data_IF_423275238089
#
_entry.id   IF_423275238089
#
_cell.length_a   1.000
_cell.length_b   1.000
_cell.length_c   1.000
_cell.angle_alpha   90.00
_cell.angle_beta   90.00
_cell.angle_gamma   90.00
#
_symmetry.space_group_name_H-M   'P 1'
#
loop_
_entity.id
_entity.type
_entity.pdbx_description
1 polymer ?
#
# COMPACT_ATOMS: atom_id res chain seq x y z
N UNK A 1 -11.00 3.01 -3.26
CA UNK A 1 -10.95 3.22 -4.80
C UNK A 1 -9.92 4.18 -5.53
N UNK A 2 -8.82 5.20 -4.68
CA UNK A 2 -7.98 5.51 -5.80
C UNK A 2 -6.83 5.16 -5.17
N UNK A 3 -6.61 3.91 -4.28
CA UNK A 3 -5.43 2.95 -3.97
C UNK A 3 -5.01 2.12 -5.09
N UNK A 4 -7.42 1.49 -5.28
CA UNK A 4 -6.97 0.24 -6.58
C UNK A 4 -6.87 0.75 -8.03
N UNK A 5 -7.07 2.33 -7.77
CA UNK A 5 -6.70 2.42 -9.58
C UNK A 5 -5.25 2.70 -9.56
N UNK A 6 -4.31 3.38 -8.70
CA UNK A 6 -3.18 4.03 -8.74
C UNK A 6 -2.12 2.18 -8.70
N UNK A 7 -2.71 1.60 -8.01
CA UNK A 7 -1.60 0.11 -8.21
C UNK A 7 -2.06 -0.91 -9.73
N UNK A 8 -3.23 -0.68 -9.91
CA UNK A 8 -3.73 -1.63 -11.31
C UNK A 8 -3.36 -1.11 -12.20
N UNK A 9 -3.58 0.52 -13.08
CA UNK A 9 -2.60 0.93 -13.67
C UNK A 9 -1.66 1.08 -14.15
N UNK A 10 -0.89 2.22 -12.64
CA UNK A 10 0.19 2.54 -12.83
C UNK A 10 1.42 1.60 -12.15
N UNK A 11 1.32 0.90 -11.09
CA UNK A 11 2.84 -0.38 -10.59
C UNK A 11 2.98 -1.27 -11.00
N UNK A 12 1.54 -2.50 -11.27
CA UNK A 12 1.94 -4.16 -11.12
C UNK A 12 2.15 -4.17 -12.89
N UNK A 13 1.83 -3.13 -13.70
CA UNK A 13 2.48 -3.78 -15.23
C UNK A 13 2.27 -4.96 -15.53
N UNK A 14 0.89 -5.53 -15.30
CA UNK A 14 0.59 -5.87 -16.94
C UNK A 14 0.31 -5.02 -18.15
N UNK A 15 0.48 -3.67 -18.09
CA UNK A 15 1.12 -2.77 -18.79
C UNK A 15 1.64 -2.11 -18.69
N UNK A 16 2.91 -3.22 -18.13
CA UNK A 16 4.23 -2.16 -17.62
C UNK A 16 4.47 -0.55 -17.22
N UNK A 17 4.46 -0.20 -15.57
CA UNK A 17 5.52 0.68 -15.21
C UNK A 17 6.79 0.50 -15.20
N UNK A 18 7.54 0.88 -16.54
CA UNK A 18 8.76 1.14 -16.35
C UNK A 18 9.26 2.30 -16.19
N UNK A 19 9.76 2.28 -14.82
CA UNK A 19 9.89 3.61 -13.86
C UNK A 19 11.35 4.16 -14.12
N UNK A 20 11.69 5.50 -14.37
CA UNK A 20 12.53 6.23 -14.62
C UNK A 20 13.56 5.92 -13.54
N UNK A 21 14.41 5.56 -13.97
CA UNK A 21 15.72 5.30 -13.09
C UNK A 21 16.99 6.07 -13.63
N UNK A 22 16.54 7.45 -12.86
CA UNK A 22 18.45 8.19 -12.66
C UNK A 22 19.47 6.94 -12.33
N UNK A 23 20.95 7.40 -13.22
CA UNK A 23 21.92 6.98 -12.64
C UNK A 23 22.31 7.71 -11.31
N UNK A 24 22.99 7.20 -10.67
CA UNK A 24 23.70 7.45 -9.36
C UNK A 24 23.94 9.09 -9.28
N UNK A 25 24.73 9.25 -10.99
CA UNK A 25 24.86 10.72 -10.83
C UNK A 25 23.71 11.94 -11.82
N UNK A 26 22.62 10.33 -12.09
CA UNK A 26 21.42 11.83 -12.08
C UNK A 26 21.86 12.21 -14.08
N UNK A 27 23.09 11.87 -14.98
CA UNK A 27 23.06 12.55 -16.11
C UNK A 27 22.34 11.28 -17.22
N UNK A 28 22.03 10.34 -16.69
CA UNK A 28 21.54 9.01 -18.06
C UNK A 28 20.17 8.75 -17.22
N UNK A 29 18.82 8.97 -17.78
CA UNK A 29 18.25 8.20 -16.94
C UNK A 29 17.43 7.54 -18.00
N UNK A 30 17.24 6.40 -18.06
CA UNK A 30 16.72 5.36 -18.73
C UNK A 30 14.89 4.40 -17.95
N UNK A 31 14.13 4.38 -18.82
CA UNK A 31 13.31 3.54 -18.47
C UNK A 31 13.09 2.11 -18.46
N UNK A 32 13.53 1.44 -17.16
CA UNK A 32 13.92 -0.03 -17.31
C UNK A 32 12.70 -0.89 -16.19
N UNK A 33 12.34 -2.56 -16.47
CA UNK A 33 12.11 -2.91 -15.48
C UNK A 33 12.69 -3.17 -14.47
N UNK A 34 11.98 -3.00 -13.16
CA UNK A 34 12.47 -3.42 -11.89
C UNK A 34 12.63 -4.43 -10.99
N UNK A 35 13.18 -5.57 -10.69
CA UNK A 35 12.75 -6.41 -10.20
C UNK A 35 12.71 -6.15 -8.42
N UNK A 36 11.32 -7.01 -8.26
CA UNK A 36 11.33 -6.38 -6.61
C UNK A 36 12.43 -7.39 -5.62
N UNK A 37 12.88 -6.29 -4.95
CA UNK A 37 13.52 -6.72 -3.93
C UNK A 37 12.81 -7.20 -2.09
N UNK A 38 12.67 -8.53 -1.97
CA UNK A 38 12.38 -9.09 -1.02
C UNK A 38 13.23 -8.96 0.39
N UNK A 39 14.22 -8.55 0.92
CA UNK A 39 15.08 -8.80 1.82
C UNK A 39 15.08 -7.59 2.52
N UNK A 40 16.12 -7.46 3.11
CA UNK A 40 15.88 -5.61 4.22
C UNK A 40 16.50 -5.13 3.36
N UNK A 41 17.30 -5.01 2.31
CA UNK A 41 17.21 -3.65 1.33
C UNK A 41 16.35 -3.13 0.85
N UNK A 42 14.87 -3.94 0.53
CA UNK A 42 13.76 -3.22 0.22
C UNK A 42 12.75 -2.58 0.92
N UNK A 43 13.88 -2.25 2.59
CA UNK A 43 13.48 -0.90 2.79
C UNK A 43 14.46 0.70 2.86
N UNK A 44 15.57 0.23 2.13
CA UNK A 44 15.90 1.67 1.75
C UNK A 44 15.44 1.88 0.47
N UNK A 45 15.27 3.76 0.96
CA UNK A 45 14.83 4.20 -0.43
C UNK A 45 15.43 4.84 -1.54
N UNK A 46 16.74 3.87 -1.55
CA UNK A 46 17.58 4.11 -2.84
C UNK A 46 17.22 2.96 -3.32
N UNK A 47 16.88 2.24 -3.06
CA UNK A 47 16.40 0.51 -3.57
C UNK A 47 15.19 1.02 -3.92
N UNK A 48 14.92 0.82 -5.56
CA UNK A 48 13.88 1.26 -6.26
C UNK A 48 12.76 -0.63 -6.18
N UNK A 49 13.98 -1.55 -6.49
CA UNK A 49 13.22 -3.21 -6.03
C UNK A 49 11.83 -3.22 -4.67
N UNK A 50 12.36 -2.23 -3.50
CA UNK A 50 11.41 -2.03 -2.13
C UNK A 50 10.40 -1.42 -2.81
N UNK A 51 10.51 -0.76 -3.59
CA UNK A 51 9.15 0.30 -4.31
C UNK A 51 8.12 -0.97 -5.24
N UNK A 52 8.64 -1.90 -5.47
CA UNK A 52 7.91 -2.72 -6.66
C UNK A 52 7.22 -3.68 -5.68
N UNK A 53 8.30 -4.06 -4.40
CA UNK A 53 7.38 -5.41 -3.61
C UNK A 53 6.60 -4.89 -2.80
N UNK A 54 6.94 -3.73 -2.12
CA UNK A 54 6.05 -2.47 -1.12
C UNK A 54 4.67 -2.27 -2.27
N UNK A 55 4.16 -2.39 -3.05
CA UNK A 55 3.22 -2.11 -3.92
C UNK A 55 2.75 -3.73 -4.37
N UNK A 56 3.59 -4.14 -4.69
CA UNK A 56 2.72 -5.99 -4.69
C UNK A 56 1.97 -6.17 -3.45
N UNK A 57 2.15 -5.89 -2.34
CA UNK A 57 2.29 -6.13 -0.89
C UNK A 57 1.13 -5.44 -0.49
N UNK A 58 1.15 -4.57 -0.61
CA UNK A 58 -0.12 -3.25 -0.28
C UNK A 58 -1.56 -3.55 -0.94
N UNK A 59 -0.72 -3.83 -2.66
CA UNK A 59 -2.36 -4.31 -3.21
C UNK A 59 -2.71 -6.02 -2.59
N UNK A 60 -1.86 -6.51 -2.14
CA UNK A 60 -2.46 -7.94 -2.18
C UNK A 60 -3.33 -7.39 -0.60
N UNK A 61 -2.59 -7.10 -0.22
CA UNK A 61 -3.12 -6.61 1.49
C UNK A 61 -4.68 -5.71 1.44
N UNK A 62 -4.52 -4.73 0.47
CA UNK A 62 -5.91 -3.63 0.42
C UNK A 62 -6.95 -4.75 -0.17
N UNK A 63 -6.79 -5.37 -1.13
CA UNK A 63 -7.96 -6.24 -1.66
C UNK A 63 -8.83 -7.34 -0.45
N UNK A 64 -7.15 -7.95 0.20
CA UNK A 64 -8.25 -9.02 1.33
C UNK A 64 -8.56 -8.05 2.37
N UNK A 65 -8.13 -6.87 2.93
CA UNK A 65 -8.91 -5.97 3.98
C UNK A 65 -10.39 -5.35 3.36
N UNK A 66 -10.37 -5.18 2.39
CA UNK A 66 -11.55 -4.60 1.86
C UNK A 66 -12.35 -5.62 1.90
N UNK A 67 -12.35 -6.83 1.41
CA UNK A 67 -13.30 -8.32 1.34
C UNK A 67 -13.77 -8.33 2.56
N UNK A 68 -12.74 -8.37 3.57
CA UNK A 68 -12.75 -8.72 4.89
C UNK A 68 -13.72 -7.70 5.65
N UNK A 69 -13.66 -6.45 4.94
CA UNK A 69 -14.47 -5.33 5.58
C UNK A 69 -16.02 -5.11 5.17
N UNK A 70 -16.07 -5.86 3.87
CA UNK A 70 -17.52 -6.00 3.25
C UNK A 70 -18.15 -7.63 4.58
N UNK A 71 -17.38 -8.40 4.77
CA UNK A 71 -17.82 -9.73 4.32
C UNK A 71 -18.39 -9.17 6.54
N UNK A 72 -17.51 -8.59 7.10
CA UNK A 72 -17.86 -8.43 8.45
C UNK A 72 -18.62 -7.06 8.64
N UNK A 73 -19.60 -7.78 9.76
CA UNK A 73 -20.28 -6.11 10.59
C UNK A 73 -19.25 -6.20 12.07
N UNK A 74 -19.24 -4.80 12.16
CA UNK A 74 -18.02 -4.65 13.10
C UNK A 74 -19.08 -4.53 14.93
N UNK A 75 -18.29 -5.12 15.36
CA UNK A 75 -18.64 -5.66 16.82
C UNK A 75 -19.44 -4.73 17.43
N UNK A 76 -20.33 -4.68 18.54
CA UNK A 76 -21.05 -3.68 19.31
C UNK A 76 -19.76 -3.22 20.11
N UNK A 77 -19.10 -4.09 20.77
CA UNK A 77 -17.88 -4.29 21.50
C UNK A 77 -16.75 -3.25 21.06
N UNK A 78 -16.77 -3.53 20.11
CA UNK A 78 -15.34 -2.54 19.06
C UNK A 78 -16.26 -1.45 18.99
N UNK A 79 -16.88 -1.05 18.44
CA UNK A 79 -17.67 0.02 17.92
C UNK A 79 -17.97 0.89 19.63
N UNK A 80 -18.44 0.43 20.31
CA UNK A 80 -18.19 1.25 21.50
C UNK A 80 -16.95 1.93 22.46
N UNK A 81 -16.17 0.84 22.10
CA UNK A 81 -14.52 1.21 22.41
C UNK A 81 -14.06 2.17 21.12
N UNK A 82 -14.29 2.66 20.26
CA UNK A 82 -14.02 3.53 18.90
C UNK A 82 -14.76 4.98 19.66
N UNK A 83 -16.11 4.60 20.25
CA UNK A 83 -17.14 5.88 20.59
C UNK A 83 -16.35 5.95 22.14
N UNK A 84 -16.14 5.31 22.70
CA UNK A 84 -15.40 5.55 24.30
C UNK A 84 -14.37 6.76 23.79
N UNK A 85 -13.78 6.05 23.16
CA UNK A 85 -12.02 6.64 23.20
C UNK A 85 -12.52 8.27 21.87
N UNK A 86 -13.55 8.18 21.58
CA UNK A 86 -14.11 9.73 20.88
C UNK A 86 -14.90 10.95 21.54
N UNK A 87 -15.60 10.07 22.32
CA UNK A 87 -16.38 11.29 23.34
C UNK A 87 -16.33 10.72 24.76
N UNK A 88 -15.16 10.20 25.07
CA UNK A 88 -14.67 10.09 26.77
C UNK A 88 -15.25 10.07 27.99
N UNK A 89 -16.00 8.94 28.30
CA UNK A 89 -16.54 8.66 29.62
C UNK A 89 -18.02 9.69 29.70
N UNK A 90 -18.18 9.90 28.64
CA UNK A 90 -19.99 10.67 29.03
C UNK A 90 -20.95 9.70 28.96
N UNK A 91 -21.64 8.93 30.22
CA UNK A 91 -22.67 8.11 29.92
C UNK A 91 -24.00 8.83 29.15
N UNK A 92 -24.35 7.91 27.92
CA UNK A 92 -25.54 8.10 27.31
C UNK A 92 -26.50 7.95 28.49
N UNK A 93 -27.15 9.24 28.92
CA UNK A 93 -28.60 9.51 29.02
C UNK A 93 -29.48 9.32 28.71
#
# INVERSE_FOLDING_TARGET
VACFGFGTCYVTGLYGPRIWLPDPYGLTSKVQPVNPTWDVEGFDPFVQGGIASHHIVARTLDILASLFHLSVHLSPTFIQRIMYGKYGNHPFQ
#
